data_IF_390422540961
#
_entry.id   IF_390422540961
#
_cell.length_a   1.000
_cell.length_b   1.000
_cell.length_c   1.000
_cell.angle_alpha   90.00
_cell.angle_beta   90.00
_cell.angle_gamma   90.00
#
_symmetry.space_group_name_H-M   'P 1'
#
loop_
_entity.id
_entity.type
_entity.pdbx_description
1 polymer ?
#
# COMPACT_ATOMS: atom_id res chain seq x y z
N UNK A 1 -10.35 4.84 10.98
CA UNK A 1 -10.92 5.53 11.19
C UNK A 1 -12.17 3.80 11.20
N UNK A 2 -12.01 2.59 11.02
CA UNK A 2 -12.78 1.54 10.70
C UNK A 2 -13.60 1.52 9.45
N UNK A 3 -13.01 2.63 8.66
CA UNK A 3 -14.25 2.50 7.18
C UNK A 3 -13.03 2.22 6.03
N UNK A 4 -14.20 1.30 4.72
CA UNK A 4 -13.39 1.02 4.15
C UNK A 4 -12.46 2.17 2.77
N UNK A 5 -11.09 1.34 2.58
CA UNK A 5 -10.40 2.40 1.84
C UNK A 5 -11.00 2.59 0.49
N UNK A 6 -11.90 1.64 0.21
CA UNK A 6 -12.15 2.03 -1.42
C UNK A 6 -13.43 2.94 -1.10
N UNK A 7 -14.10 3.40 -0.07
CA UNK A 7 -15.09 3.76 -0.09
C UNK A 7 -14.74 5.24 0.39
N UNK A 8 -13.53 5.70 1.04
CA UNK A 8 -13.24 6.44 1.25
C UNK A 8 -12.41 7.15 0.10
N UNK A 9 -11.64 6.19 -0.74
CA UNK A 9 -11.21 6.94 -2.11
C UNK A 9 -11.83 7.20 -2.85
N UNK A 10 -13.37 6.66 -3.34
CA UNK A 10 -14.45 6.58 -3.83
C UNK A 10 -14.84 8.16 -3.81
N UNK A 11 -15.14 8.54 -2.62
CA UNK A 11 -16.16 9.11 -1.81
C UNK A 11 -15.04 10.74 -2.46
N UNK A 12 -13.49 10.85 -1.59
CA UNK A 12 -12.73 11.45 -1.96
C UNK A 12 -12.72 12.02 -3.47
N UNK A 13 -12.17 11.15 -4.38
CA UNK A 13 -12.48 11.23 -5.82
C UNK A 13 -13.88 11.99 -6.33
N UNK A 14 -15.02 12.02 -5.69
CA UNK A 14 -16.04 12.50 -5.75
C UNK A 14 -16.04 13.87 -5.95
N UNK A 15 -15.37 14.67 -4.90
CA UNK A 15 -15.28 15.92 -4.22
C UNK A 15 -14.19 16.17 -5.15
N UNK A 16 -13.74 15.78 -6.50
CA UNK A 16 -11.83 16.16 -7.52
C UNK A 16 -10.99 15.98 -7.14
N UNK A 17 -11.46 15.23 -6.22
CA UNK A 17 -9.17 14.71 -5.88
C UNK A 17 -9.22 13.50 -6.45
N UNK A 18 -8.29 13.22 -7.04
CA UNK A 18 -7.90 11.92 -7.74
C UNK A 18 -7.10 11.25 -6.41
N UNK A 19 -7.74 9.78 -5.68
CA UNK A 19 -7.42 9.29 -5.27
C UNK A 19 -7.41 7.99 -5.15
N UNK A 20 -6.24 6.88 -5.02
CA UNK A 20 -6.68 5.36 -5.30
C UNK A 20 -6.78 4.91 -3.81
N UNK A 21 -6.87 3.96 -3.57
CA UNK A 21 -7.13 2.78 -2.58
C UNK A 21 -5.29 1.59 -2.92
N UNK A 22 -4.58 0.82 -1.85
CA UNK A 22 -3.84 -0.22 -2.36
C UNK A 22 -2.92 -0.08 -3.46
N UNK A 23 -2.19 1.04 -3.11
CA UNK A 23 -1.37 0.83 -4.13
C UNK A 23 -0.38 -0.10 -3.71
N UNK A 24 0.37 -0.80 -2.68
CA UNK A 24 0.94 -2.01 -2.54
C UNK A 24 0.47 -2.55 -1.69
N UNK A 25 -0.46 -3.38 -2.43
CA UNK A 25 -1.39 -4.27 -1.29
C UNK A 25 -0.35 -5.76 -0.67
N UNK A 26 0.68 -5.80 -0.63
CA UNK A 26 2.11 -6.83 -0.35
C UNK A 26 3.26 -6.46 -0.25
N UNK A 27 4.09 -6.17 0.91
CA UNK A 27 5.77 -6.39 1.35
C UNK A 27 5.96 -6.62 -0.22
N UNK A 28 7.13 -5.68 -0.66
CA UNK A 28 7.78 -6.12 -1.85
C UNK A 28 8.66 -7.21 -2.06
N UNK A 29 8.81 -8.07 -1.03
CA UNK A 29 9.30 -9.39 -1.09
C UNK A 29 8.62 -10.43 -0.93
N UNK A 30 7.09 -10.25 -1.03
CA UNK A 30 5.77 -11.28 -1.23
C UNK A 30 5.76 -10.72 -2.71
N UNK A 31 6.00 -9.68 -3.25
CA UNK A 31 5.72 -9.79 -4.97
C UNK A 31 6.47 -10.58 -5.70
N UNK A 32 5.44 -11.67 -6.32
CA UNK A 32 6.02 -12.72 -7.32
C UNK A 32 6.66 -13.52 -6.59
N UNK A 33 7.68 -14.84 -7.22
CA UNK A 33 8.20 -16.20 -6.56
C UNK A 33 9.55 -16.02 -6.93
N UNK A 34 10.02 -14.76 -6.49
CA UNK A 34 11.55 -14.71 -6.25
C UNK A 34 12.14 -14.91 -5.04
N UNK A 35 11.16 -14.35 -3.93
CA UNK A 35 12.11 -14.70 -2.68
C UNK A 35 10.62 -15.71 -1.76
N UNK A 36 9.28 -15.53 -2.04
CA UNK A 36 8.60 -16.67 -1.82
C UNK A 36 9.10 -18.00 -2.25
N UNK A 37 9.43 -18.05 -2.94
CA UNK A 37 9.80 -19.60 -4.05
C UNK A 37 10.99 -19.98 -3.99
N UNK A 38 12.29 -18.87 -3.78
CA UNK A 38 13.20 -18.63 -4.44
C UNK A 38 13.94 -18.63 -5.33
N UNK A 39 13.24 -18.17 -6.42
CA UNK A 39 13.18 -18.27 -7.30
C UNK A 39 14.25 -17.03 -8.01
N UNK A 40 15.26 -17.03 -7.42
CA UNK A 40 16.04 -15.47 -7.63
C UNK A 40 16.64 -15.60 -9.16
N UNK A 41 17.18 -16.70 -9.50
CA UNK A 41 18.22 -16.68 -10.67
C UNK A 41 17.10 -17.90 -11.87
N UNK A 42 16.34 -17.54 -12.60
CA UNK A 42 15.27 -18.29 -13.51
C UNK A 42 14.89 -19.52 -12.32
N UNK A 43 14.87 -20.54 -12.90
CA UNK A 43 14.30 -21.66 -12.01
C UNK A 43 15.22 -22.16 -10.75
N UNK A 44 16.44 -21.56 -10.27
CA UNK A 44 17.62 -21.98 -9.62
C UNK A 44 16.85 -21.71 -8.26
N UNK A 45 17.38 -22.50 -7.08
CA UNK A 45 17.03 -22.18 -5.86
C UNK A 45 18.01 -21.52 -5.17
N UNK A 46 18.91 -21.05 -5.87
CA UNK A 46 20.35 -20.38 -5.51
C UNK A 46 19.58 -19.37 -5.12
N UNK A 47 20.13 -18.31 -4.30
CA UNK A 47 21.17 -18.92 -2.97
C UNK A 47 20.56 -19.67 -1.61
N UNK A 48 19.20 -19.77 -1.88
CA UNK A 48 18.48 -20.54 -0.32
C UNK A 48 18.77 -22.04 -0.56
N UNK A 49 19.19 -22.89 -1.72
CA UNK A 49 19.66 -24.01 -1.28
C UNK A 49 21.48 -24.21 -1.19
N UNK A 50 21.98 -23.03 -1.45
CA UNK A 50 23.75 -23.38 -1.21
C UNK A 50 24.50 -23.49 -0.25
N UNK A 51 25.22 -23.73 -0.44
CA UNK A 51 26.84 -23.52 0.43
C UNK A 51 26.75 -22.72 1.41
N UNK A 52 26.60 -21.79 1.01
CA UNK A 52 26.86 -20.30 1.38
C UNK A 52 25.82 -19.76 2.36
N UNK A 53 24.81 -19.93 2.30
CA UNK A 53 23.67 -19.89 3.38
C UNK A 53 24.07 -20.17 5.15
N UNK A 54 23.76 -19.49 5.86
CA UNK A 54 24.17 -19.91 7.10
C UNK A 54 22.85 -20.31 7.95
N UNK A 55 21.42 -20.16 7.36
CA UNK A 55 20.26 -20.68 7.49
C UNK A 55 19.38 -20.71 6.84
N UNK A 56 17.88 -21.30 7.03
CA UNK A 56 16.74 -21.31 5.61
C UNK A 56 15.99 -19.81 5.67
N UNK A 57 15.79 -19.25 5.01
CA UNK A 57 15.11 -18.23 4.77
C UNK A 57 13.58 -18.09 3.98
N UNK A 58 12.85 -17.76 5.21
CA UNK A 58 10.92 -17.78 4.96
C UNK A 58 10.54 -16.04 4.82
N UNK A 59 9.94 -15.56 3.37
CA UNK A 59 9.30 -14.63 3.05
C UNK A 59 8.17 -14.68 3.25
N UNK A 60 7.23 -14.98 4.59
CA UNK A 60 5.82 -14.93 4.53
C UNK A 60 5.21 -13.54 5.28
N UNK A 61 4.41 -13.09 5.12
CA UNK A 61 3.47 -12.08 5.40
C UNK A 61 3.63 -12.11 7.75
N UNK A 62 4.01 -12.96 7.89
CA UNK A 62 4.45 -13.07 9.82
C UNK A 62 5.50 -12.21 9.61
N UNK A 63 6.54 -12.22 8.79
CA UNK A 63 8.23 -11.43 9.17
C UNK A 63 7.29 -10.04 9.13
N UNK A 64 6.21 -9.29 8.26
CA UNK A 64 6.11 -7.68 8.97
C UNK A 64 4.33 -7.59 9.11
N UNK A 65 3.80 -7.91 9.99
CA UNK A 65 2.12 -8.43 10.03
C UNK A 65 1.76 -6.46 10.23
N UNK A 66 2.30 -5.72 11.07
CA UNK A 66 2.36 -4.34 11.01
C UNK A 66 2.28 -3.90 9.62
N UNK A 67 2.91 -4.23 8.44
CA UNK A 67 3.28 -3.55 7.63
C UNK A 67 2.16 -4.06 6.45
N UNK A 68 1.71 -5.48 6.94
CA UNK A 68 0.99 -6.42 5.52
C UNK A 68 -0.73 -5.65 6.21
N UNK A 69 -0.80 -5.28 7.55
CA UNK A 69 -2.40 -4.84 8.28
C UNK A 69 -2.00 -3.12 7.78
N UNK A 70 -1.26 -2.44 7.34
CA UNK A 70 -0.69 -1.14 7.28
C UNK A 70 -1.54 -0.79 5.84
N UNK A 71 -1.13 -1.90 4.98
CA UNK A 71 -0.76 -1.79 3.26
C UNK A 71 -2.40 -2.29 2.99
N UNK A 72 -2.99 -2.94 3.73
CA UNK A 72 -4.43 -2.99 3.23
C UNK A 72 -5.31 -1.58 3.03
N UNK A 73 -4.75 -0.71 4.05
CA UNK A 73 -5.29 0.67 4.95
C UNK A 73 -5.08 1.68 3.37
N UNK A 74 -4.23 1.62 3.08
CA UNK A 74 -3.40 3.19 2.23
C UNK A 74 -4.35 3.46 1.13
N UNK A 75 -4.70 5.00 1.32
CA UNK A 75 -5.26 5.92 0.44
C UNK A 75 -3.81 6.21 -0.32
N UNK A 76 -3.68 6.78 -1.52
CA UNK A 76 -2.54 6.84 -2.57
C UNK A 76 -2.83 8.00 -3.42
N UNK A 77 -2.43 9.35 -3.47
CA UNK A 77 -2.58 10.72 -4.26
C UNK A 77 -0.99 10.90 -4.63
N UNK A 78 -1.13 10.88 -5.82
CA UNK A 78 -0.46 10.87 -6.65
C UNK A 78 0.13 12.84 -6.52
N UNK A 79 1.28 13.27 -6.72
CA UNK A 79 1.80 14.72 -5.90
C UNK A 79 3.04 14.92 -7.30
N UNK A 80 2.89 16.01 -7.83
CA UNK A 80 3.67 16.42 -9.14
C UNK A 80 3.96 18.15 -9.02
N UNK A 81 5.42 18.49 -9.12
CA UNK A 81 6.00 19.62 -9.05
C UNK A 81 5.04 20.80 -9.44
N UNK A 82 4.13 20.49 -10.55
CA UNK A 82 3.14 22.01 -11.11
C UNK A 82 1.94 21.89 -9.97
N UNK A 83 1.94 21.37 -9.27
CA UNK A 83 0.91 21.57 -8.14
C UNK A 83 1.17 23.07 -7.72
N UNK A 84 -0.14 23.83 -7.77
CA UNK A 84 -0.08 25.17 -6.54
C UNK A 84 -0.38 24.76 -5.03
N UNK A 85 0.13 25.71 -4.12
CA UNK A 85 -0.69 25.84 -2.82
C UNK A 85 -1.73 25.70 -2.96
N UNK A 86 -2.68 25.70 -3.23
CA UNK A 86 -4.33 25.84 -3.77
C UNK A 86 -4.64 24.63 -3.91
N UNK A 87 -4.19 24.08 -4.75
CA UNK A 87 -4.07 22.13 -5.35
C UNK A 87 -4.06 21.38 -3.70
N UNK A 88 -2.76 22.16 -2.72
CA UNK A 88 -2.76 20.94 -2.05
C UNK A 88 -3.73 21.36 -1.23
N UNK A 89 -4.01 22.48 -0.62
CA UNK A 89 -5.25 23.08 0.09
C UNK A 89 -6.47 22.71 -0.31
N UNK A 90 -6.93 22.38 -1.28
CA UNK A 90 -7.72 21.70 -1.85
C UNK A 90 -8.03 20.09 -1.54
N UNK A 91 -7.09 20.11 -1.93
CA UNK A 91 -7.12 18.39 -1.59
C UNK A 91 -6.65 17.82 -0.06
N UNK A 92 -6.85 18.69 0.67
CA UNK A 92 -6.82 18.75 2.04
C UNK A 92 -8.04 19.06 2.85
N UNK A 93 -8.52 19.93 2.36
CA UNK A 93 -10.53 20.18 2.33
C UNK A 93 -10.84 19.02 1.95
N UNK A 94 -11.06 18.53 0.77
CA UNK A 94 -11.47 17.60 0.68
C UNK A 94 -11.67 16.51 1.37
N UNK A 95 -10.24 16.16 1.56
CA UNK A 95 -10.14 14.48 2.47
C UNK A 95 -10.66 14.54 3.66
N UNK A 96 -10.50 16.01 4.30
CA UNK A 96 -11.12 16.57 5.59
C UNK A 96 -12.92 16.36 5.68
N UNK A 97 -12.99 17.20 4.58
CA UNK A 97 -14.70 16.71 4.50
C UNK A 97 -15.42 15.38 4.45
N UNK A 98 -14.51 14.16 4.14
CA UNK A 98 -15.27 12.99 2.98
C UNK A 98 -14.69 12.08 4.69
N UNK A 99 -13.79 12.82 5.81
CA UNK A 99 -13.43 12.18 7.00
C UNK A 99 -14.29 12.19 7.59
N UNK A 100 -14.56 13.93 7.86
CA UNK A 100 -16.03 14.04 8.83
C UNK A 100 -16.93 13.89 8.63
N UNK A 101 -17.59 13.81 7.06
CA UNK A 101 -18.63 13.22 6.91
C UNK A 101 -19.17 11.49 7.44
N UNK A 102 -18.12 10.52 6.82
CA UNK A 102 -17.98 9.04 7.10
C UNK A 102 -17.93 9.10 9.16
N UNK A 103 -16.86 10.09 9.78
CA UNK A 103 -17.49 9.64 10.84
C UNK A 103 -18.79 10.06 12.09
N UNK A 104 -19.65 10.98 11.11
CA UNK A 104 -20.94 11.63 11.57
C UNK A 104 -22.34 10.94 11.15
N UNK A 105 -21.97 9.77 10.31
CA UNK A 105 -22.86 8.65 9.59
C UNK A 105 -23.01 7.33 10.43
N UNK A 106 -22.29 7.53 11.54
CA UNK A 106 -22.47 6.31 12.91
C UNK A 106 -23.53 6.41 13.59
#
# INVERSE_FOLDING_TARGET
TGHDPDEFCKAVSAEGVSMAAHYIQDPIYMRGDFLTKGRTYGDSQFPFNSPYISREYHYGPELVPGAVEGLRTVAVRGIHEHMSEDDIRDTAKAINKVAHGLAGSV
#
